data_IF_638470314984
#
_entry.id   IF_638470314984
#
_cell.length_a   1.000
_cell.length_b   1.000
_cell.length_c   1.000
_cell.angle_alpha   90.00
_cell.angle_beta   90.00
_cell.angle_gamma   90.00
#
_symmetry.space_group_name_H-M   'P 1'
#
loop_
_entity.id
_entity.type
_entity.pdbx_description
1 polymer ?
#
# COMPACT_ATOMS: atom_id res chain seq x y z
N UNK A 1 12.19 6.71 5.34
CA UNK A 1 12.14 6.23 4.40
C UNK A 1 12.43 5.03 4.54
N UNK A 2 13.24 4.26 4.85
CA UNK A 2 13.57 3.13 5.35
C UNK A 2 12.80 2.92 6.58
N UNK A 3 12.41 1.44 6.63
CA UNK A 3 11.79 1.06 8.16
C UNK A 3 10.69 0.23 7.43
N UNK A 4 10.08 -0.06 8.86
CA UNK A 4 8.64 -0.95 9.27
C UNK A 4 7.82 0.20 9.49
N UNK A 5 6.29 -0.36 8.69
CA UNK A 5 5.22 0.55 8.70
C UNK A 5 3.94 -0.22 8.91
N UNK A 6 3.36 0.16 10.39
CA UNK A 6 1.86 -0.43 10.35
C UNK A 6 1.07 0.46 9.59
N UNK A 7 0.29 0.35 8.85
CA UNK A 7 -0.65 0.49 7.34
C UNK A 7 -1.91 0.45 7.55
N UNK A 8 -2.60 1.57 7.98
CA UNK A 8 -4.37 1.28 7.99
C UNK A 8 -5.05 1.84 6.90
N UNK A 9 -6.13 1.22 5.99
CA UNK A 9 -6.45 1.79 4.93
C UNK A 9 -7.93 1.00 5.08
N UNK A 10 -8.43 2.83 4.03
CA UNK A 10 -10.10 2.21 4.16
C UNK A 10 -10.48 2.54 2.61
N UNK A 11 -11.60 2.04 2.34
CA UNK A 11 -11.95 1.94 0.63
C UNK A 11 -13.38 2.34 0.95
N UNK A 12 -14.41 2.35 -0.24
CA UNK A 12 -15.48 1.88 -0.23
C UNK A 12 -16.33 1.39 0.89
N UNK A 13 -16.02 -0.29 0.92
CA UNK A 13 -16.84 -1.17 1.56
C UNK A 13 -16.43 -1.63 2.96
N UNK A 14 -14.96 -1.07 3.25
CA UNK A 14 -14.78 -1.86 3.87
C UNK A 14 -13.26 -0.98 4.64
N UNK A 15 -12.45 -1.59 5.87
CA UNK A 15 -10.99 -1.30 6.35
C UNK A 15 -10.25 -2.38 6.28
N UNK A 16 -8.87 -1.96 6.38
CA UNK A 16 -8.11 -3.04 7.15
C UNK A 16 -6.65 -2.70 7.45
N UNK A 17 -5.73 -3.25 7.37
CA UNK A 17 -4.12 -2.96 7.90
C UNK A 17 -3.09 -3.90 7.42
N UNK A 18 -1.92 -3.50 6.94
CA UNK A 18 -0.88 -4.36 6.53
C UNK A 18 0.13 -4.17 7.69
N UNK A 19 1.42 -4.65 7.21
CA UNK A 19 2.43 -4.52 7.34
C UNK A 19 3.26 -4.43 6.17
N UNK A 20 3.97 -2.87 6.16
CA UNK A 20 5.20 -2.54 4.78
C UNK A 20 6.49 -2.69 5.34
N UNK A 21 7.21 -2.72 4.43
CA UNK A 21 8.84 -2.98 4.80
C UNK A 21 9.21 -1.88 3.88
N UNK A 22 9.59 -1.24 3.81
CA UNK A 22 10.13 -0.05 2.83
C UNK A 22 11.96 -0.30 2.88
N UNK A 23 12.99 -0.44 1.96
CA UNK A 23 14.05 -0.18 2.07
C UNK A 23 14.69 0.11 0.75
N UNK A 24 15.57 1.17 0.53
CA UNK A 24 16.33 0.96 -0.76
C UNK A 24 15.40 1.32 -1.89
N UNK A 25 14.35 1.83 -2.02
CA UNK A 25 13.51 1.91 -3.23
C UNK A 25 12.69 0.38 -3.07
N UNK A 26 12.66 -0.06 -2.77
CA UNK A 26 12.01 -1.43 -2.65
C UNK A 26 10.72 -1.56 -1.51
N UNK A 27 9.54 -1.58 -1.90
CA UNK A 27 8.33 -1.88 -0.80
C UNK A 27 7.72 -3.23 -0.84
N UNK A 28 7.74 -3.89 0.11
CA UNK A 28 7.08 -5.05 0.31
C UNK A 28 5.98 -5.08 1.32
N UNK A 29 5.23 -5.77 1.75
CA UNK A 29 4.37 -5.82 2.52
C UNK A 29 3.15 -7.19 2.51
N UNK A 30 2.21 -7.76 3.70
CA UNK A 30 1.07 -8.29 3.96
C UNK A 30 0.59 -7.69 4.85
N UNK A 31 -1.00 -7.83 4.54
CA UNK A 31 -2.42 -7.95 5.28
C UNK A 31 -2.81 -9.44 6.06
N UNK A 32 -3.81 -9.44 6.90
CA UNK A 32 -4.40 -10.29 7.69
C UNK A 32 -5.18 -11.64 6.80
N UNK A 33 -5.69 -11.06 5.44
CA UNK A 33 -6.75 -11.48 4.32
C UNK A 33 -5.61 -12.23 3.34
N UNK A 34 -4.51 -12.21 3.41
CA UNK A 34 -3.21 -13.33 2.81
C UNK A 34 -3.24 -12.41 1.51
N UNK A 35 -3.65 -11.04 1.48
CA UNK A 35 -2.71 -9.91 0.64
C UNK A 35 -1.57 -9.75 0.78
N UNK A 36 -0.77 -9.95 0.03
CA UNK A 36 1.18 -9.72 -0.56
C UNK A 36 1.28 -8.44 -1.26
N UNK A 37 2.03 -7.47 -0.63
CA UNK A 37 2.13 -6.14 -1.90
C UNK A 37 3.92 -6.63 -1.92
N UNK A 38 4.43 -6.28 -3.33
CA UNK A 38 5.59 -6.68 -3.63
C UNK A 38 5.85 -4.92 -5.15
N UNK A 39 7.11 -4.31 -4.61
CA UNK A 39 6.96 -2.98 -5.41
C UNK A 39 8.40 -2.42 -5.24
N UNK A 40 8.34 -1.13 -5.95
CA UNK A 40 9.25 -0.22 -6.08
C UNK A 40 9.19 0.81 -5.97
N UNK A 41 9.68 2.18 -5.78
CA UNK A 41 9.03 3.66 -5.37
C UNK A 41 10.38 4.34 -5.74
N UNK A 42 10.55 5.60 -6.32
CA UNK A 42 11.84 6.72 -5.95
C UNK A 42 11.22 7.84 -5.91
N UNK A 43 12.03 8.86 -5.09
CA UNK A 43 12.10 10.17 -4.84
C UNK A 43 12.21 11.19 -5.69
N UNK A 44 10.55 11.29 -6.01
CA UNK A 44 10.78 12.44 -6.97
C UNK A 44 10.75 14.04 -6.30
N UNK A 45 11.91 14.61 -6.02
CA UNK A 45 12.57 16.24 -5.89
C UNK A 45 11.69 17.29 -6.56
N UNK A 46 11.25 16.95 -7.36
CA UNK A 46 10.28 18.15 -7.86
C UNK A 46 8.99 18.12 -7.11
N UNK A 47 8.19 17.20 -7.41
CA UNK A 47 6.94 17.21 -6.23
C UNK A 47 6.90 17.27 -5.12
N UNK A 48 8.51 16.53 -4.24
CA UNK A 48 8.02 15.80 -2.96
C UNK A 48 7.58 14.67 -2.39
N UNK A 49 7.69 14.06 -3.86
CA UNK A 49 6.59 12.19 -3.40
C UNK A 49 8.24 11.62 -3.54
N UNK A 50 7.36 10.29 -3.18
CA UNK A 50 7.57 9.15 -3.53
C UNK A 50 6.33 8.40 -4.55
N UNK A 51 7.07 8.20 -5.58
CA UNK A 51 6.15 7.66 -6.85
C UNK A 51 6.75 6.20 -7.07
N UNK A 52 5.76 5.39 -7.65
CA UNK A 52 6.13 4.20 -7.43
C UNK A 52 4.84 3.18 -7.99
N UNK A 53 5.15 2.08 -8.16
CA UNK A 53 4.20 0.95 -8.15
C UNK A 53 4.57 -0.74 -7.51
N UNK A 54 3.21 -0.69 -7.14
CA UNK A 54 3.08 -1.89 -6.11
C UNK A 54 2.28 -2.73 -6.68
N UNK A 55 2.56 -4.38 -6.72
CA UNK A 55 1.54 -5.38 -6.96
C UNK A 55 1.16 -5.75 -5.97
N UNK A 56 0.24 -5.62 -5.77
CA UNK A 56 -1.19 -6.55 -5.10
C UNK A 56 -1.58 -7.66 -5.30
N UNK A 57 -0.83 -8.96 -4.55
CA UNK A 57 -1.61 -10.13 -5.27
C UNK A 57 -2.28 -10.62 -4.41
N UNK A 58 -3.66 -11.13 -4.19
CA UNK A 58 -5.03 -11.14 -3.76
C UNK A 58 -5.26 -12.62 -3.72
N UNK A 59 -5.90 -13.35 -2.78
CA UNK A 59 -5.70 -15.10 -2.87
C UNK A 59 -6.88 -15.01 -3.88
N UNK A 60 -7.39 -16.65 -4.30
CA UNK A 60 -8.66 -16.89 -4.37
C UNK A 60 -9.82 -16.31 -3.80
N UNK A 61 -11.04 -15.54 -4.16
CA UNK A 61 -12.54 -15.12 -3.70
C UNK A 61 -11.77 -13.94 -2.79
N UNK A 62 -10.40 -13.74 -2.50
CA UNK A 62 -10.56 -12.43 -1.53
C UNK A 62 -11.34 -11.13 -1.63
N UNK A 63 -12.17 -10.40 -1.00
CA UNK A 63 -12.38 -9.29 -1.10
C UNK A 63 -11.67 -8.35 -0.29
N UNK A 64 -11.24 -7.59 -1.66
CA UNK A 64 -10.63 -5.73 -1.12
C UNK A 64 -11.60 -5.07 -0.61
N UNK A 65 -11.07 -3.90 0.15
CA UNK A 65 -11.74 -2.78 0.82
C UNK A 65 -12.36 -2.21 0.00
N UNK A 66 -11.87 -1.97 -0.98
CA UNK A 66 -13.12 -1.12 -2.38
C UNK A 66 -14.28 -2.05 -2.87
N UNK A 67 -14.51 -3.16 -2.31
CA UNK A 67 -15.70 -3.88 -2.91
C UNK A 67 -15.25 -4.85 -3.60
N UNK A 68 -14.43 -4.91 -4.33
CA UNK A 68 -14.23 -5.32 -5.46
C UNK A 68 -13.56 -7.49 -4.74
N UNK A 69 -14.17 -8.37 -5.82
CA UNK A 69 -13.53 -9.59 -5.20
C UNK A 69 -12.30 -10.18 -6.22
N UNK A 70 -11.51 -10.71 -5.79
CA UNK A 70 -10.37 -11.59 -6.57
C UNK A 70 -11.43 -12.77 -7.18
N UNK A 71 -11.06 -13.21 -8.53
CA UNK A 71 -11.60 -14.33 -9.08
C UNK A 71 -11.22 -15.79 -8.13
N UNK A 72 -11.82 -16.73 -8.65
CA UNK A 72 -11.63 -18.36 -8.13
C UNK A 72 -10.01 -18.73 -7.98
N UNK A 73 -9.07 -17.73 -8.82
CA UNK A 73 -7.77 -18.00 -9.28
C UNK A 73 -7.01 -16.83 -8.42
N UNK A 74 -7.74 -16.38 -7.94
CA UNK A 74 -6.93 -14.82 -7.26
C UNK A 74 -6.45 -13.90 -8.27
N UNK A 75 -5.87 -12.70 -7.74
CA UNK A 75 -5.61 -11.60 -8.93
C UNK A 75 -4.16 -10.95 -8.43
N UNK A 76 -3.56 -10.41 -9.05
CA UNK A 76 -2.66 -9.28 -9.22
C UNK A 76 -3.45 -7.86 -9.80
N UNK A 77 -3.30 -6.62 -8.60
CA UNK A 77 -3.48 -5.81 -8.64
C UNK A 77 -2.13 -4.81 -8.95
N UNK A 78 -1.92 -4.02 -10.03
CA UNK A 78 -0.94 -2.97 -10.70
C UNK A 78 -1.32 -1.38 -9.58
N UNK A 79 -1.41 -1.18 -8.72
CA UNK A 79 -1.09 -0.05 -7.55
C UNK A 79 -0.41 0.87 -7.49
N UNK A 80 -0.41 1.91 -8.58
CA UNK A 80 0.53 3.44 -8.72
C UNK A 80 0.69 4.02 -7.28
N UNK A 81 1.63 4.39 -6.70
CA UNK A 81 1.63 5.09 -5.34
C UNK A 81 2.45 6.27 -5.82
N UNK A 82 2.06 7.30 -5.16
CA UNK A 82 2.55 9.06 -4.88
C UNK A 82 1.95 9.26 -3.79
N UNK A 83 3.17 9.34 -2.54
CA UNK A 83 2.85 9.29 -1.42
C UNK A 83 4.15 10.76 -1.08
N UNK A 84 3.22 11.15 -0.38
CA UNK A 84 3.99 12.44 0.04
C UNK A 84 5.37 12.31 0.67
N UNK A 85 6.51 13.06 0.95
CA UNK A 85 7.67 12.67 1.60
C UNK A 85 7.47 12.68 2.64
N UNK A 86 6.63 13.30 3.73
CA UNK A 86 6.20 13.70 5.35
C UNK A 86 5.00 12.76 5.41
N UNK A 87 4.39 11.80 4.57
CA UNK A 87 3.29 10.67 5.23
C UNK A 87 3.37 10.27 6.37
N UNK A 88 4.84 9.85 7.06
CA UNK A 88 4.37 9.39 8.14
C UNK A 88 4.35 10.45 9.30
N UNK A 89 3.67 11.60 9.05
CA UNK A 89 3.36 12.83 10.08
C UNK A 89 1.79 12.31 10.82
N UNK A 90 1.31 11.00 10.06
CA UNK A 90 -0.21 11.00 10.16
C UNK A 90 -0.97 11.60 9.02
N UNK A 91 -0.77 11.81 8.16
CA UNK A 91 -1.25 12.39 6.93
C UNK A 91 -2.24 11.43 5.94
N UNK A 92 -3.45 11.83 6.11
CA UNK A 92 -4.44 10.24 5.49
C UNK A 92 -3.77 10.28 3.42
N UNK A 93 -3.49 9.88 3.27
CA UNK A 93 -2.93 9.61 1.62
C UNK A 93 -3.92 9.21 1.32
N UNK A 94 -4.40 9.59 -0.40
CA UNK A 94 -5.65 9.02 -0.89
C UNK A 94 -4.81 8.40 -2.30
N UNK A 95 -5.25 6.79 -2.63
CA UNK A 95 -4.74 6.39 -3.41
C UNK A 95 -5.47 5.77 -4.43
N UNK A 96 -5.62 5.93 -5.81
CA UNK A 96 -6.46 5.47 -6.75
C UNK A 96 -5.24 3.85 -7.30
N UNK A 97 -6.36 3.25 -6.84
CA UNK A 97 -6.20 2.01 -7.12
C UNK A 97 -6.98 1.47 -8.34
N UNK A 98 -6.79 0.40 -9.43
CA UNK A 98 -7.37 -0.25 -10.08
C UNK A 98 -9.16 -0.42 -9.97
N UNK A 99 -9.15 -0.90 -8.37
CA UNK A 99 -10.67 -1.20 -7.85
C UNK A 99 -11.79 -0.24 -7.96
N UNK A 100 -10.58 1.23 -7.70
CA UNK A 100 -11.31 1.71 -6.64
C UNK A 100 -10.23 2.99 -5.58
N UNK A 101 -11.05 3.76 -4.75
CA UNK A 101 -10.10 4.66 -4.44
C UNK A 101 -9.45 4.01 -2.46
N UNK A 102 -8.56 4.08 -2.22
CA UNK A 102 -8.59 3.73 -1.09
C UNK A 102 -7.66 5.06 0.42
N UNK A 103 -8.42 5.40 1.16
CA UNK A 103 -7.31 6.15 1.78
C UNK A 103 -6.41 5.31 2.94
N UNK A 104 -5.19 5.84 3.08
CA UNK A 104 -4.35 5.32 3.12
C UNK A 104 -3.53 5.94 4.93
N UNK A 105 -3.23 5.47 5.97
CA UNK A 105 -2.60 5.86 7.18
C UNK A 105 -1.58 5.23 7.34
N UNK A 106 0.12 5.67 6.89
CA UNK A 106 1.24 5.28 7.46
C UNK A 106 1.87 5.73 8.75
N UNK A 107 1.85 4.40 9.59
CA UNK A 107 2.85 5.16 11.23
C UNK A 107 4.13 4.06 11.30
N UNK A 108 5.10 4.78 11.29
CA UNK A 108 6.40 3.83 11.44
C UNK A 108 6.44 3.65 12.90
N UNK A 109 6.82 1.81 12.69
CA UNK A 109 6.94 1.25 13.74
C UNK A 109 8.75 1.11 14.21
N UNK A 110 9.44 1.06 13.64
CA UNK A 110 11.12 1.21 13.46
C UNK A 110 11.54 1.33 12.24
N UNK A 111 12.64 1.75 12.56
CA UNK A 111 13.41 2.05 11.18
C UNK A 111 14.72 0.13 11.20
N UNK A 112 15.88 0.02 10.96
CA UNK A 112 16.75 -0.72 10.43
C UNK A 112 17.66 -1.03 11.45
N UNK A 113 18.00 0.04 11.96
CA UNK A 113 19.10 0.97 13.12
C UNK A 113 18.22 0.44 14.14
#
# INVERSE_FOLDING_TARGET
MDGFYSTYFTGETGSGYAIFIMKDGIICGADPTGGVFDGHYTLNKLKDTYDGTIIMKVPPNGLLVTGAVAGPDGADFPIPIRIPRDFTSGTIVRVETPTGAVNVKFHKIRGFE
#
